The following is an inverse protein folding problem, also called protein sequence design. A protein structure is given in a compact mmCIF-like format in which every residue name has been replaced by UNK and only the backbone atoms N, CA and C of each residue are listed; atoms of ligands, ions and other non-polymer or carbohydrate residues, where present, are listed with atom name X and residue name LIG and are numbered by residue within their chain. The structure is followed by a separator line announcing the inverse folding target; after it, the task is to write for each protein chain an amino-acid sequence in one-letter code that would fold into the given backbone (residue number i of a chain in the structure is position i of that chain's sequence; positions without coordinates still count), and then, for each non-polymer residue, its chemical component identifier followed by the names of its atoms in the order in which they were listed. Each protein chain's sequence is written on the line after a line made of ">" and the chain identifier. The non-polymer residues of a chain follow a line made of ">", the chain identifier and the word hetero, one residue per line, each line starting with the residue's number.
data_IF_956102171047
#
_entry.id   IF_956102171047
#
_cell.length_a   1.000
_cell.length_b   1.000
_cell.length_c   1.000
_cell.angle_alpha   90.00
_cell.angle_beta   90.00
_cell.angle_gamma   90.00
#
_symmetry.space_group_name_H-M   'P 1'
#
loop_
_entity.id
_entity.type
_entity.pdbx_description
1 polymer ?
#
# COMPACT_ATOMS: atom_id res chain seq x y z
N UNK A 1 16.07 -6.48 42.29
CA UNK A 1 15.87 -7.41 40.79
C UNK A 1 15.90 -8.70 40.91
N UNK A 2 15.09 -9.16 39.91
CA UNK A 2 14.63 -10.35 39.27
C UNK A 2 16.05 -11.24 38.73
N UNK A 3 17.27 -10.18 37.79
CA UNK A 3 17.64 -10.39 37.16
C UNK A 3 19.41 -10.03 37.89
N UNK A 4 20.22 -11.25 36.92
CA UNK A 4 21.55 -10.99 37.43
C UNK A 4 22.28 -10.53 36.66
N UNK A 5 22.15 -10.79 35.37
CA UNK A 5 22.99 -10.73 33.38
C UNK A 5 22.00 -10.18 32.38
N UNK A 6 21.85 -9.21 32.24
CA UNK A 6 21.39 -9.07 30.50
C UNK A 6 22.16 -9.36 29.30
N UNK A 7 21.77 -10.01 28.62
CA UNK A 7 22.70 -10.48 26.78
C UNK A 7 21.84 -10.24 25.99
N UNK A 8 22.69 -9.43 24.79
CA UNK A 8 22.01 -9.17 23.70
C UNK A 8 22.26 -10.06 23.12
N UNK A 9 21.25 -11.27 22.65
CA UNK A 9 21.18 -12.17 21.37
C UNK A 9 21.63 -11.65 20.06
N UNK A 10 22.49 -12.06 19.13
CA UNK A 10 23.06 -11.67 18.00
C UNK A 10 22.42 -12.23 16.89
N UNK A 11 22.44 -13.34 17.33
CA UNK A 11 21.40 -14.29 16.19
C UNK A 11 19.94 -14.61 15.89
N UNK A 12 19.88 -14.84 14.84
CA UNK A 12 18.39 -15.09 14.32
C UNK A 12 17.64 -16.22 15.87
N UNK A 13 17.78 -16.54 16.48
CA UNK A 13 17.70 -17.85 17.08
C UNK A 13 18.52 -18.22 18.10
N UNK A 14 17.86 -18.70 19.37
CA UNK A 14 18.89 -18.89 20.84
C UNK A 14 19.80 -20.25 20.90
N UNK A 15 20.00 -20.80 19.77
CA UNK A 15 20.78 -22.01 19.29
C UNK A 15 22.30 -21.75 20.02
N UNK A 16 22.51 -20.33 19.11
CA UNK A 16 24.01 -20.39 19.54
C UNK A 16 24.31 -19.73 20.76
N UNK A 17 22.91 -18.93 21.32
CA UNK A 17 23.46 -18.22 23.09
C UNK A 17 23.49 -20.02 23.46
N UNK A 18 22.31 -20.83 23.45
CA UNK A 18 22.44 -21.76 24.40
C UNK A 18 23.56 -22.87 24.34
N UNK A 19 24.19 -22.59 22.97
CA UNK A 19 25.80 -23.55 22.90
C UNK A 19 26.63 -23.12 23.71
N UNK A 20 26.46 -20.95 23.78
CA UNK A 20 27.64 -20.74 24.55
C UNK A 20 27.65 -20.37 26.08
N UNK A 21 26.23 -20.36 26.51
CA UNK A 21 26.04 -20.52 27.88
C UNK A 21 25.62 -21.40 28.63
N UNK A 22 25.31 -22.32 27.81
CA UNK A 22 25.21 -23.81 28.36
C UNK A 22 24.48 -23.71 30.00
N UNK A 23 23.09 -23.24 29.71
CA UNK A 23 22.10 -23.27 30.93
C UNK A 23 22.01 -24.59 31.01
N UNK A 24 21.66 -24.43 32.77
CA UNK A 24 20.91 -25.78 33.48
C UNK A 24 19.46 -25.58 33.16
N UNK A 25 18.61 -24.62 33.25
CA UNK A 25 17.39 -24.41 32.85
C UNK A 25 17.19 -23.32 31.64
N UNK A 26 17.03 -23.51 30.32
CA UNK A 26 16.17 -22.95 29.70
C UNK A 26 14.81 -22.48 29.63
N UNK A 27 14.71 -21.48 30.08
CA UNK A 27 12.93 -20.77 30.54
C UNK A 27 12.25 -20.33 29.24
N UNK A 28 11.10 -21.11 28.65
CA UNK A 28 9.97 -20.14 27.92
C UNK A 28 8.84 -19.89 28.51
N UNK A 29 7.76 -19.37 27.76
CA UNK A 29 6.52 -18.62 28.12
C UNK A 29 5.81 -20.30 27.46
N UNK A 30 4.62 -20.46 28.51
CA UNK A 30 3.53 -21.92 27.99
C UNK A 30 3.11 -21.41 27.04
N UNK A 31 2.79 -20.62 25.81
CA UNK A 31 2.99 -20.20 24.75
C UNK A 31 3.37 -20.97 23.31
N UNK A 32 4.44 -21.42 23.87
CA UNK A 32 5.69 -22.44 23.61
C UNK A 32 5.55 -24.24 23.53
N UNK A 33 4.80 -24.07 24.69
CA UNK A 33 4.51 -25.44 24.99
C UNK A 33 3.59 -26.37 23.94
N UNK A 34 2.61 -26.10 23.43
CA UNK A 34 1.98 -26.22 22.08
C UNK A 34 2.45 -26.68 21.33
N UNK A 35 3.61 -27.38 20.60
CA UNK A 35 4.45 -27.83 19.27
C UNK A 35 3.40 -26.87 18.30
N UNK A 36 2.22 -27.41 17.86
CA UNK A 36 1.45 -27.25 17.05
C UNK A 36 1.20 -25.21 16.52
N UNK A 37 1.54 -24.85 17.44
CA UNK A 37 1.17 -23.21 17.55
C UNK A 37 2.78 -22.77 17.53
N UNK A 38 3.49 -23.58 17.24
CA UNK A 38 4.61 -22.87 17.24
C UNK A 38 5.34 -22.29 15.55
N UNK A 39 4.32 -21.08 15.63
CA UNK A 39 4.62 -20.18 14.36
C UNK A 39 6.11 -19.74 13.86
N UNK A 40 7.13 -20.25 14.33
CA UNK A 40 8.65 -19.87 14.20
C UNK A 40 9.42 -21.05 13.59
N UNK A 41 8.54 -22.69 14.22
CA UNK A 41 9.22 -23.56 13.89
C UNK A 41 10.57 -23.86 14.49
N UNK A 42 11.16 -23.00 15.86
CA UNK A 42 12.39 -22.93 16.23
C UNK A 42 11.94 -24.14 17.44
N UNK A 43 11.35 -24.02 18.70
CA UNK A 43 11.42 -24.77 19.96
C UNK A 43 12.01 -26.08 20.04
N UNK A 44 11.42 -26.85 18.83
CA UNK A 44 12.14 -28.17 18.76
C UNK A 44 13.46 -28.00 18.76
N UNK A 45 14.18 -27.30 17.76
CA UNK A 45 15.74 -26.95 17.60
C UNK A 45 16.39 -26.24 18.53
N UNK A 46 15.75 -25.64 19.10
CA UNK A 46 16.06 -24.92 20.62
C UNK A 46 15.91 -26.00 21.98
N UNK A 47 15.45 -26.94 21.99
CA UNK A 47 15.34 -27.90 23.05
C UNK A 47 16.23 -28.90 22.85
N UNK A 48 16.34 -29.08 21.14
CA UNK A 48 17.61 -30.06 20.97
C UNK A 48 18.86 -29.31 21.56
N UNK A 49 19.22 -28.27 20.94
CA UNK A 49 20.36 -27.55 21.37
C UNK A 49 20.74 -27.55 23.30
N UNK A 50 19.39 -27.23 23.84
CA UNK A 50 19.34 -27.09 25.11
C UNK A 50 20.14 -28.78 25.51
N UNK A 51 19.19 -29.73 25.54
CA UNK A 51 19.91 -31.76 25.65
C UNK A 51 21.17 -31.12 25.06
N UNK A 52 21.81 -31.18 24.36
CA UNK A 52 22.92 -31.18 23.34
C UNK A 52 23.82 -30.62 24.67
N UNK A 53 23.79 -29.54 25.17
CA UNK A 53 24.53 -28.93 26.35
C UNK A 53 24.31 -29.54 27.51
N UNK A 54 23.72 -30.67 28.19
CA UNK A 54 23.13 -30.86 29.16
C UNK A 54 21.91 -29.89 30.24
N UNK A 55 21.25 -29.40 29.53
CA UNK A 55 20.23 -28.65 30.48
C UNK A 55 18.88 -28.95 30.24
N UNK A 56 17.90 -28.47 30.88
CA UNK A 56 16.44 -28.65 30.59
C UNK A 56 15.72 -27.35 30.54
N UNK A 57 14.90 -27.57 29.42
CA UNK A 57 13.86 -26.74 29.33
C UNK A 57 12.77 -26.54 30.06
N UNK A 58 12.01 -25.42 30.37
CA UNK A 58 11.22 -25.32 31.24
C UNK A 58 10.44 -24.40 31.04
N UNK A 59 8.92 -24.37 30.94
CA UNK A 59 7.89 -23.66 30.61
C UNK A 59 7.11 -23.35 31.82
N UNK A 60 6.73 -21.97 32.07
CA UNK A 60 6.47 -20.72 33.10
C UNK A 60 4.56 -21.56 32.93
N UNK A 61 3.95 -21.27 34.11
CA UNK A 61 3.15 -21.96 34.43
C UNK A 61 1.49 -21.01 34.64
N UNK A 62 2.74 -19.57 34.88
CA UNK A 62 1.90 -18.19 35.29
C UNK A 62 0.87 -17.98 33.67
N UNK A 63 0.15 -16.96 33.69
CA UNK A 63 -0.66 -16.23 32.72
C UNK A 63 0.14 -15.55 32.42
N UNK A 64 0.59 -15.86 30.87
CA UNK A 64 1.29 -14.68 29.91
C UNK A 64 0.17 -13.66 29.23
N UNK A 65 0.54 -12.89 29.60
CA UNK A 65 0.54 -11.93 29.16
C UNK A 65 1.74 -11.27 28.04
N UNK A 66 1.56 -11.49 26.85
CA UNK A 66 2.54 -11.34 25.75
C UNK A 66 2.47 -9.69 26.03
N UNK A 67 4.28 -9.17 26.11
CA UNK A 67 4.48 -8.06 26.02
C UNK A 67 3.42 -7.02 24.80
N UNK A 68 3.19 -7.43 24.08
CA UNK A 68 2.32 -6.94 23.00
C UNK A 68 0.93 -6.98 23.53
N UNK A 69 0.23 -7.56 24.07
CA UNK A 69 -1.33 -7.73 25.05
C UNK A 69 -0.92 -6.87 25.76
N UNK A 70 0.06 -6.48 26.73
CA UNK A 70 0.29 -5.76 27.81
C UNK A 70 0.64 -3.94 27.34
N UNK A 71 1.14 -4.05 26.06
CA UNK A 71 1.26 -2.67 25.44
C UNK A 71 -0.33 -2.11 24.94
N UNK A 72 -0.66 -3.33 24.15
CA UNK A 72 -2.07 -2.68 23.40
C UNK A 72 -2.98 -2.83 24.59
N UNK A 73 -3.20 -3.36 25.70
CA UNK A 73 -4.29 -2.69 26.89
C UNK A 73 -4.06 -2.00 27.86
N UNK A 74 -2.67 -1.71 28.02
CA UNK A 74 -2.24 -0.10 29.08
C UNK A 74 -1.47 0.95 28.23
N UNK A 75 -0.78 1.03 27.41
CA UNK A 75 0.19 1.76 26.49
C UNK A 75 -0.22 1.60 24.80
N UNK A 76 -1.23 1.18 24.32
CA UNK A 76 -1.97 1.88 23.07
C UNK A 76 -1.60 3.13 22.85
N UNK A 77 -1.03 3.46 21.96
CA UNK A 77 -0.90 4.62 21.13
C UNK A 77 -2.31 4.94 20.33
N UNK A 78 -3.58 4.15 20.78
CA UNK A 78 -4.22 4.30 19.67
C UNK A 78 -5.86 5.37 20.38
N UNK A 79 -6.17 6.22 20.28
CA UNK A 79 -7.44 6.56 20.56
C UNK A 79 -8.69 5.69 21.39
N UNK A 80 -9.78 6.07 21.81
CA UNK A 80 -10.79 5.11 22.07
C UNK A 80 -11.20 4.70 21.27
N UNK A 81 -12.17 5.59 19.97
CA UNK A 81 -12.66 4.89 19.23
C UNK A 81 -11.67 3.71 18.59
N UNK A 82 -10.51 4.31 18.29
CA UNK A 82 -9.70 2.75 17.66
C UNK A 82 -9.72 1.96 18.48
N UNK A 83 -9.00 1.34 19.86
CA UNK A 83 -9.36 0.26 20.89
C UNK A 83 -10.65 -0.45 20.85
N UNK A 84 -11.42 0.77 20.66
CA UNK A 84 -13.19 -0.26 21.04
C UNK A 84 -13.58 -0.98 19.57
N UNK A 85 -13.09 -0.12 18.27
CA UNK A 85 -13.67 -0.92 16.89
C UNK A 85 -12.49 -2.18 17.33
N UNK A 86 -11.45 -2.11 17.58
CA UNK A 86 -10.36 -3.54 17.46
C UNK A 86 -10.54 -4.25 18.47
N UNK A 87 -11.52 -3.76 19.80
CA UNK A 87 -11.75 -4.80 20.66
C UNK A 87 -13.01 -5.39 20.29
N UNK A 88 -14.24 -4.69 19.27
CA UNK A 88 -15.06 -5.45 18.60
C UNK A 88 -14.66 -6.44 17.68
N UNK A 89 -13.75 -5.92 16.82
CA UNK A 89 -13.23 -6.67 15.62
C UNK A 89 -12.59 -7.98 15.61
N UNK A 90 -11.79 -8.27 16.87
CA UNK A 90 -11.15 -9.24 17.46
C UNK A 90 -12.28 -10.26 18.14
N UNK A 91 -13.45 -9.95 18.32
CA UNK A 91 -14.30 -10.69 19.35
C UNK A 91 -15.17 -11.82 17.95
N UNK A 92 -14.62 -11.04 16.73
CA UNK A 92 -15.43 -11.51 14.85
C UNK A 92 -14.52 -11.99 14.38
N UNK A 93 -13.11 -11.50 14.55
CA UNK A 93 -12.32 -12.13 13.17
C UNK A 93 -11.12 -12.43 14.01
N UNK A 94 -10.51 -13.64 13.78
CA UNK A 94 -9.36 -13.87 14.36
C UNK A 94 -8.14 -13.57 13.08
N UNK A 95 -7.00 -13.19 13.38
CA UNK A 95 -5.37 -12.97 12.74
C UNK A 95 -5.50 -14.27 11.66
N UNK A 96 -5.81 -15.51 11.64
CA UNK A 96 -5.38 -16.32 10.91
C UNK A 96 -6.54 -15.94 9.69
N UNK A 97 -7.97 -16.02 10.34
CA UNK A 97 -9.17 -15.54 8.84
C UNK A 97 -8.55 -14.49 8.18
N UNK A 98 -8.08 -13.38 8.92
CA UNK A 98 -7.63 -12.15 8.51
C UNK A 98 -6.48 -12.54 7.05
N UNK A 99 -5.44 -13.35 7.42
CA UNK A 99 -4.45 -13.74 6.59
C UNK A 99 -5.05 -14.82 6.02
N UNK A 100 -5.82 -15.49 5.80
CA UNK A 100 -6.16 -16.12 4.85
C UNK A 100 -7.13 -16.16 3.45
N UNK A 101 -7.93 -14.35 4.22
CA UNK A 101 -8.23 -13.62 2.58
C UNK A 101 -7.29 -13.36 2.02
N UNK A 102 -5.89 -12.37 2.33
CA UNK A 102 -4.78 -12.31 1.73
C UNK A 102 -4.05 -13.45 1.34
N UNK A 103 -3.98 -14.77 1.93
CA UNK A 103 -3.51 -16.00 0.97
C UNK A 103 -4.11 -16.00 -0.39
N UNK A 104 -5.38 -15.86 -0.37
CA UNK A 104 -6.29 -16.38 -1.73
C UNK A 104 -6.00 -15.74 -2.61
N UNK A 105 -4.70 -14.46 -2.31
CA UNK A 105 -4.47 -13.60 -3.56
C UNK A 105 -3.51 -14.22 -4.50
N UNK A 106 -2.87 -14.95 -3.95
CA UNK A 106 -1.24 -15.58 -4.61
C UNK A 106 -1.62 -16.07 -5.97
N UNK A 107 -3.00 -16.45 -6.24
CA UNK A 107 -3.36 -16.92 -7.62
C UNK A 107 -3.83 -16.30 -8.87
N UNK A 108 -3.88 -15.41 -8.49
CA UNK A 108 -4.50 -13.81 -9.49
C UNK A 108 -3.67 -13.49 -10.15
N UNK A 109 -3.88 -13.56 -11.47
CA UNK A 109 -3.58 -12.73 -12.65
C UNK A 109 -3.74 -11.53 -13.04
N UNK A 110 -3.38 -10.30 -12.45
CA UNK A 110 -3.63 -8.72 -12.54
C UNK A 110 -3.15 -8.37 -13.80
N UNK A 111 -3.32 -7.00 -14.55
CA UNK A 111 -3.39 -6.22 -15.56
C UNK A 111 -3.49 -5.03 -15.03
N UNK A 112 -2.15 -3.56 -14.85
CA UNK A 112 -2.40 -3.07 -13.78
C UNK A 112 -1.92 -2.15 -14.78
N UNK A 113 -2.91 -0.86 -15.51
CA UNK A 113 -3.00 -0.18 -16.47
C UNK A 113 -2.71 1.13 -15.91
N UNK A 114 -1.95 2.11 -16.54
CA UNK A 114 -2.05 3.56 -15.36
C UNK A 114 -0.74 4.63 -16.17
N UNK A 115 -0.86 5.74 -15.60
CA UNK A 115 0.46 6.44 -15.91
C UNK A 115 1.71 5.90 -15.14
N UNK A 116 3.03 6.23 -15.87
CA UNK A 116 4.14 5.91 -15.13
C UNK A 116 4.07 7.39 -14.72
N UNK A 117 4.99 7.84 -13.46
CA UNK A 117 5.38 8.73 -12.65
C UNK A 117 6.82 8.10 -12.03
N UNK A 118 8.15 8.80 -12.23
CA UNK A 118 9.05 9.36 -11.77
C UNK A 118 9.04 9.84 -10.45
N UNK A 119 9.21 9.52 -9.14
CA UNK A 119 9.35 10.82 -8.30
C UNK A 119 10.57 11.01 -7.84
N UNK A 120 11.34 11.93 -7.98
CA UNK A 120 12.63 12.60 -7.57
C UNK A 120 12.68 13.31 -6.36
N UNK A 121 13.25 12.96 -5.05
CA UNK A 121 13.22 13.57 -4.16
C UNK A 121 14.89 14.72 -3.67
N UNK A 122 14.73 15.86 -4.18
CA UNK A 122 15.91 16.37 -4.36
C UNK A 122 16.35 16.99 -2.64
N UNK A 123 17.27 17.14 -1.74
CA UNK A 123 16.85 17.23 -0.60
C UNK A 123 18.10 18.82 -0.79
N UNK A 124 17.87 19.62 -0.26
CA UNK A 124 18.44 20.78 -0.09
C UNK A 124 18.25 21.14 1.79
N UNK A 125 19.29 22.45 1.18
CA UNK A 125 19.48 23.00 2.56
C UNK A 125 18.79 24.73 2.56
N UNK A 126 17.85 25.34 2.71
CA UNK A 126 17.64 26.68 2.37
C UNK A 126 18.45 27.49 3.32
N UNK A 127 18.47 28.34 2.69
CA UNK A 127 19.49 29.64 2.89
C UNK A 127 18.70 30.72 3.21
N UNK A 128 17.65 30.33 3.02
CA UNK A 128 16.57 32.10 3.21
C UNK A 128 16.35 32.72 2.13
N UNK A 129 15.69 34.18 1.96
CA UNK A 129 15.19 34.92 1.11
C UNK A 129 16.56 35.35 0.09
N UNK A 130 16.99 34.92 -1.19
CA UNK A 130 17.68 35.86 -2.44
C UNK A 130 17.84 37.38 -2.13
N UNK A 131 18.71 37.99 -1.29
CA UNK A 131 19.45 39.39 -1.34
C UNK A 131 19.09 40.02 -2.92
N UNK A 132 18.97 39.49 -4.14
CA UNK A 132 18.46 40.03 -5.62
C UNK A 132 17.26 39.92 -6.27
N UNK A 133 16.31 38.70 -5.66
CA UNK A 133 15.16 38.63 -5.81
C UNK A 133 14.63 38.00 -4.65
N UNK A 134 13.02 37.88 -4.90
CA UNK A 134 12.57 37.20 -3.80
C UNK A 134 12.02 35.66 -3.62
N UNK A 135 13.06 34.69 -4.21
CA UNK A 135 13.09 33.11 -4.33
C UNK A 135 13.67 32.75 -3.10
N UNK A 136 13.52 31.86 -2.94
CA UNK A 136 14.55 31.27 -1.74
C UNK A 136 15.52 30.76 -2.31
N UNK A 137 16.85 30.94 -1.80
CA UNK A 137 18.06 30.02 -2.28
C UNK A 137 18.50 28.86 -1.42
N UNK A 138 18.85 28.33 -2.29
CA UNK A 138 19.20 26.84 -1.46
C UNK A 138 20.02 25.95 -2.20
N UNK A 139 21.45 24.69 -1.41
CA UNK A 139 22.01 24.29 -1.78
C UNK A 139 21.50 22.97 -1.53
N UNK A 140 21.64 22.05 -2.79
CA UNK A 140 21.63 21.06 -3.46
C UNK A 140 22.33 20.08 -2.08
N UNK A 141 22.27 18.62 -1.92
CA UNK A 141 22.59 18.10 -1.33
C UNK A 141 22.90 16.53 -2.11
N UNK A 142 21.89 15.68 -2.04
CA UNK A 142 21.57 14.49 -2.86
C UNK A 142 20.40 14.46 -3.60
N UNK A 143 19.85 13.26 -3.80
CA UNK A 143 18.81 13.17 -4.30
C UNK A 143 18.18 11.33 -4.12
N UNK A 144 17.28 11.34 -4.08
CA UNK A 144 16.62 10.05 -3.92
C UNK A 144 15.58 10.05 -5.22
N UNK A 145 15.54 8.93 -6.11
CA UNK A 145 14.69 8.53 -7.16
C UNK A 145 13.84 7.47 -6.92
N UNK A 146 12.30 7.53 -7.12
CA UNK A 146 11.02 6.40 -6.71
C UNK A 146 10.69 6.34 -8.20
N UNK A 147 10.28 4.76 -7.95
CA UNK A 147 8.98 4.17 -9.54
C UNK A 147 7.90 4.65 -8.62
N UNK A 148 6.88 5.54 -8.72
CA UNK A 148 6.01 6.14 -8.72
C UNK A 148 4.86 5.73 -9.76
N UNK A 149 3.27 6.23 -9.32
CA UNK A 149 2.11 5.89 -9.87
C UNK A 149 1.77 4.33 -10.04
N UNK A 150 1.95 3.99 -11.81
CA UNK A 150 1.74 2.83 -11.72
C UNK A 150 2.62 2.15 -11.29
N UNK A 151 3.50 2.58 -11.70
CA UNK A 151 4.61 1.11 -11.24
C UNK A 151 4.72 0.96 -10.21
N UNK A 152 4.69 1.74 -8.58
CA UNK A 152 4.02 1.23 -7.74
C UNK A 152 3.49 0.64 -7.06
N UNK A 153 2.10 1.34 -7.78
CA UNK A 153 0.97 -0.39 -7.82
C UNK A 153 1.02 -1.52 -8.07
N UNK A 154 1.95 -1.34 -9.06
CA UNK A 154 3.00 -2.75 -9.78
C UNK A 154 3.32 -3.58 -8.82
N UNK A 155 4.75 -2.73 -8.15
CA UNK A 155 5.45 -3.21 -7.18
C UNK A 155 4.68 -3.91 -6.02
N UNK A 156 3.54 -3.05 -5.55
CA UNK A 156 2.68 -3.58 -4.50
C UNK A 156 2.14 -4.82 -4.71
N UNK A 157 1.25 -4.95 -6.31
CA UNK A 157 0.84 -5.71 -6.48
C UNK A 157 1.21 -7.02 -6.50
N UNK A 158 2.84 -7.50 -6.88
CA UNK A 158 3.35 -8.13 -7.24
C UNK A 158 3.75 -8.77 -5.83
N UNK A 159 3.79 -8.26 -4.41
CA UNK A 159 4.07 -9.22 -3.17
C UNK A 159 2.63 -9.88 -2.70
N UNK A 160 1.28 -9.85 -3.60
CA UNK A 160 0.13 -10.29 -3.06
C UNK A 160 -0.52 -11.08 -4.42
N UNK A 161 -0.08 -10.70 -5.57
CA UNK A 161 -0.92 -11.65 -6.63
C UNK A 161 0.17 -12.90 -7.56
N UNK A 162 -0.18 -13.59 -8.13
CA UNK A 162 0.96 -14.64 -8.60
C UNK A 162 1.08 -14.32 -9.84
N UNK A 163 0.14 -13.18 -11.00
CA UNK A 163 1.15 -12.89 -11.71
C UNK A 163 0.50 -11.26 -11.96
N UNK A 164 1.32 -10.60 -12.38
CA UNK A 164 1.07 -9.23 -12.36
C UNK A 164 1.50 -8.19 -13.87
N UNK A 165 1.09 -8.12 -14.73
CA UNK A 165 1.31 -7.45 -15.85
C UNK A 165 0.93 -6.09 -15.86
N UNK A 166 2.37 -5.28 -15.90
CA UNK A 166 2.16 -3.96 -16.02
C UNK A 166 1.98 -3.60 -17.49
N UNK A 167 1.26 -1.83 -17.92
CA UNK A 167 1.08 -1.73 -19.26
C UNK A 167 0.86 -0.33 -19.15
N UNK A 168 1.46 0.70 -19.83
CA UNK A 168 2.13 1.95 -19.42
C UNK A 168 2.82 2.73 -20.53
N UNK A 169 2.96 4.15 -20.44
CA UNK A 169 3.39 5.01 -21.70
C UNK A 169 5.02 5.27 -20.90
N UNK A 170 5.74 5.17 -21.72
CA UNK A 170 6.57 5.80 -21.74
C UNK A 170 6.97 7.18 -22.96
N UNK A 171 8.03 8.53 -22.46
CA UNK A 171 8.22 8.97 -23.37
C UNK A 171 9.65 8.81 -23.64
N UNK A 172 9.68 8.86 -25.57
CA UNK A 172 10.82 8.97 -25.66
C UNK A 172 11.89 9.69 -25.82
N UNK A 173 11.43 10.95 -25.00
CA UNK A 173 12.80 12.01 -24.60
C UNK A 173 12.65 11.68 -23.40
N UNK A 174 13.79 11.73 -22.86
CA UNK A 174 14.03 11.38 -21.39
C UNK A 174 13.01 10.30 -20.68
N UNK A 175 13.46 8.94 -21.39
CA UNK A 175 12.38 7.88 -21.23
C UNK A 175 12.85 7.02 -19.64
N UNK A 176 13.87 7.27 -18.74
CA UNK A 176 13.81 7.00 -17.58
C UNK A 176 13.86 5.73 -17.25
N UNK A 177 14.33 4.72 -18.32
CA UNK A 177 13.98 3.40 -18.58
C UNK A 177 15.14 2.62 -17.54
N UNK A 178 16.20 2.99 -17.29
CA UNK A 178 17.07 2.91 -16.17
C UNK A 178 16.70 2.94 -14.90
N UNK A 179 16.17 4.19 -14.66
CA UNK A 179 15.31 4.08 -13.65
C UNK A 179 14.23 3.14 -13.17
N UNK A 180 13.20 3.36 -14.01
CA UNK A 180 12.23 1.59 -14.17
C UNK A 180 12.52 0.56 -13.79
N UNK A 181 13.90 0.65 -14.56
CA UNK A 181 14.00 -0.89 -14.56
C UNK A 181 15.00 -1.27 -13.08
N UNK A 182 15.57 -0.43 -12.61
CA UNK A 182 16.51 -0.31 -11.46
C UNK A 182 15.04 -0.30 -10.27
N UNK A 183 14.00 -0.10 -10.44
CA UNK A 183 12.80 -0.15 -8.81
C UNK A 183 11.88 -0.75 -9.31
N UNK A 184 11.78 -1.35 -10.78
CA UNK A 184 10.65 -1.92 -10.51
C UNK A 184 10.94 -3.58 -10.14
N UNK A 185 10.51 -4.66 -9.80
CA UNK A 185 10.24 -5.70 -9.04
C UNK A 185 10.69 -6.94 -10.39
N UNK A 186 11.08 -7.45 -10.48
CA UNK A 186 11.29 -8.58 -11.46
C UNK A 186 10.31 -9.79 -11.74
N UNK A 187 9.35 -9.78 -10.59
CA UNK A 187 8.29 -10.47 -10.74
C UNK A 187 7.33 -9.57 -11.75
N UNK A 188 7.53 -8.44 -12.16
CA UNK A 188 6.27 -7.75 -13.00
C UNK A 188 6.69 -8.16 -14.17
N UNK A 189 5.61 -8.65 -15.01
CA UNK A 189 5.86 -8.68 -16.69
C UNK A 189 5.29 -7.39 -17.13
N UNK A 190 6.18 -6.76 -18.47
CA UNK A 190 6.41 -5.19 -18.62
C UNK A 190 5.85 -5.05 -19.87
N UNK A 191 4.55 -4.13 -19.96
CA UNK A 191 4.36 -3.71 -21.43
C UNK A 191 4.72 -2.52 -21.60
N UNK A 192 5.95 -1.76 -22.36
CA UNK A 192 5.80 -0.48 -22.25
C UNK A 192 5.52 0.16 -23.84
N UNK A 193 4.70 0.86 -23.76
CA UNK A 193 4.54 1.60 -25.09
C UNK A 193 4.93 3.39 -25.36
N UNK A 194 5.25 3.86 -26.13
CA UNK A 194 6.63 4.87 -26.02
C UNK A 194 5.88 6.38 -26.94
N UNK A 195 5.47 7.41 -26.45
CA UNK A 195 5.08 8.59 -26.88
C UNK A 195 5.89 9.54 -27.69
N UNK A 196 6.01 10.14 -28.64
CA UNK A 196 6.85 11.16 -29.38
C UNK A 196 6.67 11.79 -28.54
N UNK A 197 5.81 12.70 -28.40
CA UNK A 197 5.77 14.10 -27.99
C UNK A 197 5.84 14.83 -26.70
N UNK A 198 6.47 13.86 -25.71
CA UNK A 198 7.06 14.31 -24.51
C UNK A 198 8.29 12.92 -24.15
N UNK A 199 8.28 14.12 -22.57
CA UNK A 199 9.13 12.78 -21.54
C UNK A 199 8.35 11.84 -21.00
N UNK A 200 8.60 11.12 -20.55
CA UNK A 200 7.92 10.48 -19.23
C UNK A 200 8.18 11.11 -17.87
N UNK A 201 6.87 10.97 -17.55
CA UNK A 201 6.39 11.99 -16.16
C UNK A 201 7.76 11.91 -15.21
N UNK A 202 7.70 13.16 -14.90
CA UNK A 202 8.90 12.92 -13.79
C UNK A 202 8.37 14.40 -12.88
N UNK A 203 8.62 13.81 -11.21
CA UNK A 203 7.47 14.83 -10.72
C UNK A 203 8.99 15.17 -9.36
N UNK A 204 9.71 16.05 -9.88
CA UNK A 204 10.64 16.95 -8.80
C UNK A 204 10.61 17.90 -7.98
N UNK A 205 10.88 17.02 -6.11
CA UNK A 205 10.16 17.71 -5.43
C UNK A 205 11.49 17.86 -4.70
N UNK A 206 11.69 19.47 -4.23
CA UNK A 206 12.38 19.82 -2.87
C UNK A 206 12.38 19.73 -2.17
N UNK A 207 13.02 19.37 -1.05
CA UNK A 207 12.56 19.00 0.74
C UNK A 207 13.86 19.86 0.85
N UNK A 208 13.61 20.36 2.24
CA UNK A 208 14.23 20.61 3.53
C UNK A 208 14.97 19.49 4.08
N UNK A 209 16.48 19.32 4.05
CA UNK A 209 16.68 17.93 4.36
C UNK A 209 16.59 17.52 6.44
N UNK A 210 16.21 18.73 6.87
CA UNK A 210 16.20 18.83 8.18
C UNK A 210 14.44 18.18 8.76
N UNK A 211 13.98 19.13 7.54
CA UNK A 211 12.33 18.86 8.52
C UNK A 211 11.52 18.09 7.48
N UNK A 212 11.85 17.55 6.49
CA UNK A 212 11.46 16.72 5.50
C UNK A 212 10.32 17.37 4.79
N UNK A 213 10.03 18.54 4.96
CA UNK A 213 9.03 19.51 4.20
C UNK A 213 9.29 19.70 2.76
N UNK A 214 8.50 19.29 1.83
CA UNK A 214 8.58 19.66 0.53
C UNK A 214 8.14 21.31 0.50
N UNK A 215 9.34 21.91 -0.22
CA UNK A 215 9.58 23.41 -0.33
C UNK A 215 8.88 23.84 -1.79
N UNK A 216 8.86 23.10 -3.21
CA UNK A 216 8.32 22.95 -3.85
C UNK A 216 8.24 21.61 -4.80
N UNK A 217 7.66 21.61 -6.01
CA UNK A 217 7.97 20.54 -7.03
C UNK A 217 7.93 21.25 -8.49
N UNK A 218 8.61 20.41 -9.54
CA UNK A 218 8.29 20.81 -10.46
C UNK A 218 8.42 19.47 -11.51
N UNK A 219 7.66 19.99 -12.11
CA UNK A 219 6.94 18.43 -13.38
C UNK A 219 6.87 18.66 -14.68
N UNK A 220 8.03 17.45 -15.28
CA UNK A 220 8.27 17.55 -16.47
C UNK A 220 7.26 16.29 -16.85
N UNK A 221 5.93 16.87 -18.26
CA UNK A 221 5.42 15.90 -18.34
C UNK A 221 4.64 16.35 -19.71
N UNK A 222 3.91 15.81 -20.71
CA UNK A 222 3.24 16.27 -21.41
C UNK A 222 1.77 15.25 -20.73
N UNK A 223 0.46 16.04 -20.37
CA UNK A 223 -0.61 15.79 -20.21
C UNK A 223 -1.37 15.17 -21.36
N UNK A 224 -1.41 15.80 -22.48
CA UNK A 224 -2.46 15.68 -23.42
C UNK A 224 -2.50 14.09 -23.62
N UNK A 225 -3.66 13.64 -24.04
CA UNK A 225 -3.91 12.44 -24.36
C UNK A 225 -2.93 11.81 -25.62
N UNK A 226 -2.76 10.60 -25.50
CA UNK A 226 -1.65 9.94 -26.43
C UNK A 226 -2.24 9.58 -27.60
N UNK A 227 -1.86 10.15 -28.59
CA UNK A 227 -1.87 9.86 -30.27
C UNK A 227 -2.64 9.07 -30.70
N UNK A 228 -3.64 9.28 -31.68
CA UNK A 228 -4.27 7.83 -31.86
C UNK A 228 -3.70 6.25 -32.62
N UNK A 229 -2.96 6.48 -33.05
CA UNK A 229 -1.75 5.68 -33.83
C UNK A 229 -1.69 4.97 -32.15
N UNK A 230 -1.02 5.29 -31.34
CA UNK A 230 -0.59 4.84 -30.34
C UNK A 230 -2.07 4.01 -29.23
N UNK A 231 -2.70 4.69 -29.36
CA UNK A 231 -4.10 4.50 -28.45
C UNK A 231 -4.65 3.47 -29.44
N UNK A 232 -4.73 3.20 -30.31
CA UNK A 232 -5.04 1.62 -31.20
C UNK A 232 -4.34 0.55 -30.93
N UNK A 233 -2.86 0.90 -31.15
CA UNK A 233 -1.91 -0.43 -30.45
C UNK A 233 -1.78 -0.77 -28.88
N UNK A 234 -2.48 0.21 -28.12
CA UNK A 234 -2.78 0.25 -26.81
C UNK A 234 -3.54 -0.51 -26.50
N UNK A 235 -4.54 -0.26 -27.65
CA UNK A 235 -6.26 -1.23 -27.46
C UNK A 235 -5.97 -2.62 -28.07
N UNK A 236 -5.03 -2.30 -28.97
CA UNK A 236 -5.03 -4.14 -29.89
C UNK A 236 -4.28 -4.97 -28.85
N UNK A 237 -3.19 -4.20 -27.66
CA UNK A 237 -2.69 -5.58 -27.11
C UNK A 237 -3.55 -5.74 -25.97
N UNK A 238 -4.45 -4.84 -25.49
CA UNK A 238 -4.74 -4.84 -24.34
C UNK A 238 -6.45 -6.04 -24.74
N UNK A 239 -6.33 -5.96 -25.95
CA UNK A 239 -7.88 -6.73 -26.68
C UNK A 239 -7.26 -8.57 -26.32
N UNK A 240 -5.92 -8.75 -26.68
CA UNK A 240 -5.33 -9.82 -26.61
C UNK A 240 -5.39 -10.18 -24.61
N UNK A 241 -4.42 -9.72 -24.22
CA UNK A 241 -4.05 -9.69 -23.16
C UNK A 241 -5.28 -9.80 -22.16
N UNK A 242 -6.31 -8.99 -22.10
CA UNK A 242 -7.33 -8.70 -21.07
C UNK A 242 -8.05 -10.38 -20.64
N UNK A 243 -7.96 -10.87 -22.04
CA UNK A 243 -8.69 -12.54 -21.55
C UNK A 243 -8.07 -13.54 -20.32
N UNK A 244 -6.59 -13.28 -20.53
CA UNK A 244 -5.90 -14.46 -19.30
C UNK A 244 -5.84 -13.82 -18.03
N UNK A 245 -6.50 -12.51 -17.45
CA UNK A 245 -6.60 -11.96 -16.38
C UNK A 245 -7.50 -11.81 -16.06
N UNK A 246 -7.46 -12.03 -14.45
CA UNK A 246 -8.79 -12.27 -13.33
C UNK A 246 -9.27 -10.93 -13.33
N UNK A 247 -8.03 -9.77 -13.13
CA UNK A 247 -9.04 -8.36 -12.84
C UNK A 247 -7.66 -7.45 -14.06
N UNK A 248 -8.67 -6.28 -13.52
CA UNK A 248 -7.89 -5.00 -14.45
C UNK A 248 -7.94 -3.64 -13.53
N UNK A 249 -6.59 -3.81 -12.85
CA UNK A 249 -6.22 -2.57 -12.20
C UNK A 249 -5.96 -1.35 -12.94
N UNK A 250 -7.02 0.04 -12.67
CA UNK A 250 -6.99 1.32 -13.67
C UNK A 250 -6.26 2.31 -12.44
N UNK A 251 -4.73 2.56 -13.07
CA UNK A 251 -4.20 3.79 -12.23
C UNK A 251 -4.43 4.89 -12.40
N UNK A 252 -4.94 5.80 -12.61
CA UNK A 252 -5.19 6.97 -13.29
C UNK A 252 -5.07 8.10 -12.75
N UNK A 253 -4.02 8.71 -13.07
CA UNK A 253 -3.05 9.86 -12.16
C UNK A 253 -3.49 10.81 -13.44
N UNK A 254 -4.29 10.61 -14.32
CA UNK A 254 -4.87 11.99 -15.39
C UNK A 254 -3.45 12.48 -16.48
N UNK A 255 -2.18 11.75 -16.84
CA UNK A 255 -1.48 12.42 -17.76
C UNK A 255 -1.30 11.96 -19.11
N UNK A 256 -2.81 11.81 -19.61
CA UNK A 256 -3.27 11.44 -21.14
C UNK A 256 -2.71 10.09 -21.19
N UNK A 257 -2.07 9.15 -20.63
CA UNK A 257 -2.55 7.63 -21.39
C UNK A 257 -3.54 7.36 -21.00
N UNK A 258 -4.50 7.02 -20.10
CA UNK A 258 -5.80 6.53 -19.75
C UNK A 258 -7.07 7.85 -20.83
N UNK A 259 -7.24 7.06 -22.36
CA UNK A 259 -8.12 7.95 -22.94
C UNK A 259 -9.32 7.81 -23.15
N UNK A 260 -10.52 8.38 -22.91
CA UNK A 260 -11.52 7.56 -23.40
C UNK A 260 -12.21 6.23 -24.27
N UNK A 261 -11.14 6.54 -24.96
CA UNK A 261 -11.48 5.09 -25.61
C UNK A 261 -11.15 4.06 -24.97
N UNK A 262 -9.84 4.35 -24.43
CA UNK A 262 -9.53 2.98 -23.25
C UNK A 262 -10.26 2.31 -22.20
N UNK A 263 -10.49 3.81 -21.64
CA UNK A 263 -11.83 3.37 -20.57
C UNK A 263 -13.10 2.61 -21.44
N UNK A 264 -13.95 3.10 -22.22
CA UNK A 264 -14.76 2.63 -23.01
C UNK A 264 -14.27 0.94 -23.20
N UNK A 265 -13.38 0.73 -23.61
CA UNK A 265 -12.81 -0.49 -23.98
C UNK A 265 -12.40 -1.54 -22.73
N UNK A 266 -11.96 -0.70 -21.67
CA UNK A 266 -11.71 -1.83 -20.15
C UNK A 266 -12.92 -1.71 -19.97
N UNK A 267 -14.46 -0.69 -19.64
CA UNK A 267 -15.50 -1.00 -18.95
C UNK A 267 -16.54 -1.89 -20.29
N UNK A 268 -15.78 -2.19 -21.34
CA UNK A 268 -16.60 -3.17 -22.10
C UNK A 268 -16.59 -4.31 -22.03
N UNK A 269 -15.12 -4.73 -21.62
CA UNK A 269 -14.60 -6.14 -21.63
C UNK A 269 -14.58 -7.43 -20.92
N UNK A 270 -16.05 -7.26 -19.72
CA UNK A 270 -16.41 -7.78 -18.91
C UNK A 270 -15.50 -8.25 -17.42
N UNK A 271 -14.39 -7.66 -17.55
CA UNK A 271 -13.52 -8.43 -16.50
C UNK A 271 -14.14 -7.47 -15.25
N UNK A 272 -12.87 -8.04 -14.29
CA UNK A 272 -13.16 -7.42 -12.98
C UNK A 272 -12.47 -5.92 -13.38
N UNK A 273 -13.37 -4.33 -12.97
CA UNK A 273 -12.70 -3.40 -13.35
C UNK A 273 -12.22 -2.71 -11.78
N UNK A 274 -11.01 -2.86 -11.49
CA UNK A 274 -10.55 -1.84 -10.02
C UNK A 274 -10.11 -0.62 -11.03
N UNK A 275 -10.81 0.65 -10.09
CA UNK A 275 -10.40 1.98 -10.79
C UNK A 275 -9.74 2.83 -9.63
N UNK A 276 -8.72 3.80 -9.67
CA UNK A 276 -8.69 4.92 -9.11
C UNK A 276 -8.01 6.25 -10.04
N UNK A 277 -8.47 7.08 -10.13
CA UNK A 277 -8.61 8.61 -10.59
C UNK A 277 -8.16 9.67 -9.89
N UNK A 278 -7.09 9.62 -10.10
CA UNK A 278 -6.41 10.62 -8.72
C UNK A 278 -6.12 12.05 -8.72
N UNK A 279 -6.96 12.91 -8.67
CA UNK A 279 -6.48 14.25 -8.38
C UNK A 279 -4.73 14.80 -8.21
N UNK A 280 -4.76 15.39 -8.55
CA UNK A 280 -3.50 16.21 -8.64
C UNK A 280 -2.87 17.43 -8.69
N UNK A 281 -1.88 18.25 -8.36
CA UNK A 281 -1.78 19.60 -8.52
C UNK A 281 -1.62 20.09 -10.30
N UNK A 282 -1.34 19.04 -11.32
CA UNK A 282 -1.22 19.30 -12.55
C UNK A 282 -2.55 18.94 -13.31
N UNK A 283 -3.44 18.10 -12.61
CA UNK A 283 -4.94 18.32 -13.49
C UNK A 283 -6.16 18.09 -12.66
N UNK A 284 -5.70 19.17 -11.39
CA UNK A 284 -6.77 19.70 -10.24
C UNK A 284 -8.48 20.00 -11.31
N UNK A 285 -9.42 19.00 -10.90
CA UNK A 285 -10.57 19.72 -11.90
C UNK A 285 -10.50 19.13 -13.12
N UNK A 286 -9.98 18.40 -13.31
CA UNK A 286 -9.60 17.73 -14.70
C UNK A 286 -9.83 16.34 -15.03
N UNK A 287 -9.50 15.54 -13.59
CA UNK A 287 -9.47 13.74 -13.72
C UNK A 287 -10.58 13.44 -12.48
N UNK A 288 -11.88 13.55 -12.81
CA UNK A 288 -12.73 12.81 -12.31
C UNK A 288 -12.85 11.26 -12.50
N UNK A 289 -13.27 10.66 -11.10
CA UNK A 289 -13.80 9.39 -11.20
C UNK A 289 -15.00 9.12 -11.80
N UNK A 290 -15.59 10.06 -12.21
CA UNK A 290 -17.15 10.07 -12.45
C UNK A 290 -16.91 10.09 -14.43
N UNK A 291 -15.55 9.78 -14.61
CA UNK A 291 -15.41 9.28 -16.28
C UNK A 291 -15.89 8.00 -16.54
N UNK A 292 -15.88 7.31 -15.23
CA UNK A 292 -15.80 5.73 -15.64
C UNK A 292 -17.34 5.73 -15.33
N UNK A 293 -18.29 4.83 -16.13
CA UNK A 293 -19.14 4.39 -16.02
C UNK A 293 -19.87 2.82 -15.62
N UNK A 294 -19.08 2.12 -15.87
CA UNK A 294 -19.00 0.80 -15.29
C UNK A 294 -17.90 0.58 -14.39
N UNK A 295 -17.83 0.09 -13.35
CA UNK A 295 -16.24 -0.81 -12.35
C UNK A 295 -17.43 -0.95 -11.74
N UNK A 296 -16.40 -2.45 -11.20
CA UNK A 296 -16.30 -3.53 -9.97
C UNK A 296 -15.75 -3.00 -8.98
N UNK A 297 -14.72 -1.99 -8.69
CA UNK A 297 -14.20 -1.22 -7.56
C UNK A 297 -13.65 0.03 -7.96
N UNK A 298 -13.83 0.84 -6.53
CA UNK A 298 -13.53 2.03 -6.69
C UNK A 298 -12.39 2.47 -5.23
N UNK A 299 -11.22 3.23 -5.69
CA UNK A 299 -10.23 3.35 -4.33
C UNK A 299 -10.20 4.84 -4.52
N UNK A 300 -10.69 5.91 -3.71
CA UNK A 300 -10.26 7.17 -4.03
C UNK A 300 -10.32 7.77 -2.59
N UNK A 301 -9.68 9.13 -2.68
CA UNK A 301 -9.81 9.94 -1.58
C UNK A 301 -10.80 10.65 -0.90
N UNK A 302 -11.36 11.49 0.09
CA UNK A 302 -12.35 11.88 0.14
C UNK A 302 -12.72 13.65 -0.77
N UNK A 303 -11.18 13.87 -0.89
CA UNK A 303 -11.37 15.22 -1.89
C UNK A 303 -11.65 14.89 -3.80
N UNK A 304 -11.35 13.48 -3.85
CA UNK A 304 -11.88 13.05 -5.54
C UNK A 304 -12.95 12.42 -5.18
N UNK A 305 -13.22 12.48 -3.94
CA UNK A 305 -14.85 12.13 -4.03
C UNK A 305 -15.81 13.67 -4.02
N UNK A 306 -15.15 14.58 -3.37
CA UNK A 306 -15.94 15.83 -3.49
C UNK A 306 -15.61 16.21 -4.62
N UNK A 307 -14.66 16.73 -5.54
CA UNK A 307 -14.53 17.29 -6.63
C UNK A 307 -15.76 17.40 -7.45
N UNK A 308 -15.91 16.16 -8.55
CA UNK A 308 -16.68 16.11 -9.44
C UNK A 308 -17.94 16.30 -9.09
N UNK A 309 -18.65 16.94 -7.44
CA UNK A 309 -20.14 16.91 -7.35
C UNK A 309 -19.94 18.95 -6.88
N UNK A 310 -18.85 19.49 -6.75
CA UNK A 310 -18.34 20.63 -6.61
C UNK A 310 -18.82 21.28 -5.16
N UNK A 311 -18.40 19.72 -4.24
CA UNK A 311 -19.33 19.94 -2.60
C UNK A 311 -18.52 19.61 -1.84
N UNK A 312 -17.87 20.32 -0.63
CA UNK A 312 -16.69 20.68 0.52
C UNK A 312 -17.80 20.14 1.68
N UNK A 313 -18.75 20.57 1.63
CA UNK A 313 -19.49 20.32 2.99
C UNK A 313 -20.45 19.41 2.90
N UNK A 314 -21.02 18.77 2.03
CA UNK A 314 -22.02 18.01 1.91
C UNK A 314 -21.68 16.44 2.78
N UNK A 315 -22.60 15.79 3.09
CA UNK A 315 -22.55 14.44 3.93
C UNK A 315 -21.53 13.71 2.86
N UNK A 316 -20.77 13.35 2.83
CA UNK A 316 -19.99 11.90 2.42
C UNK A 316 -20.61 10.44 2.27
N UNK A 317 -21.96 10.44 2.75
CA UNK A 317 -22.61 8.87 2.17
C UNK A 317 -23.65 9.57 1.04
N UNK A 318 -24.04 10.76 1.50
CA UNK A 318 -24.97 11.09 0.25
C UNK A 318 -24.01 11.06 -0.97
N UNK A 319 -22.49 11.83 -1.11
CA UNK A 319 -21.64 12.08 -2.15
C UNK A 319 -21.12 10.39 -2.87
N UNK A 320 -20.76 9.39 -2.23
CA UNK A 320 -20.63 8.02 -2.32
C UNK A 320 -22.09 7.49 -3.15
N UNK A 321 -23.15 7.69 -2.41
CA UNK A 321 -24.51 7.46 -3.06
C UNK A 321 -24.95 7.77 -4.87
N UNK A 322 -24.21 9.21 -4.91
CA UNK A 322 -24.29 9.96 -6.41
C UNK A 322 -23.20 9.32 -7.15
N UNK A 323 -22.59 8.79 -6.46
CA UNK A 323 -20.66 8.49 -7.62
C UNK A 323 -21.50 7.05 -7.93
N UNK A 324 -22.30 5.94 -6.67
CA UNK A 324 -22.39 4.69 -7.39
C UNK A 324 -23.64 4.74 -8.21
N UNK A 325 -24.44 5.98 -8.42
CA UNK A 325 -25.13 6.03 -9.69
C UNK A 325 -24.91 6.41 -10.95
N UNK A 326 -23.75 7.26 -10.61
CA UNK A 326 -23.06 7.54 -11.70
C UNK A 326 -22.14 6.20 -12.37
N UNK A 327 -20.92 5.65 -11.59
CA UNK A 327 -20.27 4.54 -11.86
C UNK A 327 -20.57 3.50 -11.89
N UNK A 328 -22.16 3.04 -11.72
CA UNK A 328 -22.34 1.34 -11.15
C UNK A 328 -21.45 0.59 -10.63
N UNK A 329 -20.44 1.20 -9.71
CA UNK A 329 -19.34 0.38 -9.22
C UNK A 329 -20.22 -0.63 -8.13
N UNK A 330 -19.58 -1.48 -7.90
CA UNK A 330 -19.69 -2.71 -7.12
C UNK A 330 -19.53 -2.67 -5.42
N UNK A 331 -18.57 -1.82 -5.07
CA UNK A 331 -18.18 -1.12 -3.97
C UNK A 331 -17.13 -0.05 -3.86
N UNK A 332 -17.35 0.77 -3.01
CA UNK A 332 -16.49 2.25 -3.23
C UNK A 332 -15.62 2.05 -1.92
N UNK A 333 -14.45 2.39 -2.07
CA UNK A 333 -13.97 2.70 -0.82
C UNK A 333 -13.15 4.21 -1.08
N UNK A 334 -13.56 4.64 0.18
CA UNK A 334 -12.96 6.00 0.60
C UNK A 334 -11.92 6.09 1.76
N UNK A 335 -10.86 6.76 1.05
CA UNK A 335 -9.67 6.94 2.49
C UNK A 335 -9.98 8.11 2.95
N UNK A 336 -9.89 8.19 4.41
CA UNK A 336 -10.20 9.43 4.54
C UNK A 336 -9.47 10.19 5.49
N UNK A 337 -7.70 9.59 5.26
CA UNK A 337 -6.26 10.17 6.26
C UNK A 337 -6.47 9.58 7.20
N UNK A 338 -6.29 10.37 8.59
CA UNK A 338 -6.47 10.25 9.94
C UNK A 338 -7.53 9.73 10.16
N UNK A 339 -8.53 9.66 9.75
CA UNK A 339 -9.85 9.35 9.91
C UNK A 339 -10.46 7.78 9.38
N UNK A 340 -9.39 7.24 8.72
CA UNK A 340 -9.45 5.95 8.19
C UNK A 340 -10.04 5.70 7.21
N UNK A 341 -10.38 4.83 6.68
CA UNK A 341 -11.56 4.34 5.50
C UNK A 341 -13.10 3.82 5.80
N UNK A 342 -13.85 4.50 4.80
CA UNK A 342 -14.98 4.58 4.34
C UNK A 342 -15.35 3.56 3.48
N UNK A 343 -16.00 2.26 3.34
CA UNK A 343 -16.46 1.13 2.32
C UNK A 343 -18.18 1.43 2.20
N UNK A 344 -18.42 1.48 0.95
CA UNK A 344 -19.69 1.50 0.70
C UNK A 344 -20.27 -0.14 -0.33
N UNK A 345 -21.06 -0.97 -0.17
CA UNK A 345 -20.74 -2.24 -0.35
C UNK A 345 -22.72 -2.41 0.03
N UNK A 346 -23.59 -2.47 -1.32
CA UNK A 346 -24.95 -3.74 -0.62
C UNK A 346 -25.62 -2.71 0.06
N UNK A 347 -26.05 -1.27 -0.33
CA UNK A 347 -26.33 -0.11 0.29
C UNK A 347 -25.76 -0.01 2.03
N UNK A 348 -25.20 -1.09 2.50
CA UNK A 348 -24.39 -0.58 3.71
C UNK A 348 -23.36 0.22 4.10
N UNK A 349 -22.64 0.99 4.68
CA UNK A 349 -21.64 1.64 4.87
C UNK A 349 -21.55 1.18 5.98
N UNK A 350 -19.72 0.81 5.92
CA UNK A 350 -18.66 0.31 6.67
C UNK A 350 -17.73 1.47 7.15
N UNK A 351 -17.24 1.24 8.10
CA UNK A 351 -15.86 2.71 8.31
C UNK A 351 -15.09 1.89 9.69
N UNK A 352 -13.68 2.08 9.01
CA UNK A 352 -12.91 1.61 10.00
C UNK A 352 -11.51 2.64 10.42
N UNK A 353 -11.62 2.85 12.18
CA UNK A 353 -10.62 4.31 12.08
C UNK A 353 -9.26 3.99 11.51
N UNK A 354 -8.46 4.89 11.43
CA UNK A 354 -6.94 4.63 11.25
C UNK A 354 -6.37 4.25 12.51
N UNK A 355 -5.14 3.16 11.97
CA UNK A 355 -3.81 2.41 12.79
C UNK A 355 -2.92 3.17 12.53
N UNK A 356 -2.82 4.03 11.57
CA UNK A 356 -1.06 4.82 12.06
C UNK A 356 -1.17 5.88 12.96
N UNK A 357 0.01 5.46 13.82
CA UNK A 357 0.25 6.56 14.99
C UNK A 357 0.68 7.93 14.87
N UNK A 358 1.93 7.71 13.27
CA UNK A 358 2.60 8.64 13.03
C UNK A 358 2.46 8.65 11.37
N UNK A 359 2.96 9.32 10.83
CA UNK A 359 3.15 9.50 9.31
C UNK A 359 4.37 10.31 8.75
N UNK A 360 5.27 9.59 8.01
CA UNK A 360 6.66 9.82 7.63
C UNK A 360 6.28 10.70 6.43
N UNK A 361 4.98 9.94 5.45
CA UNK A 361 5.67 10.08 3.79
C UNK A 361 4.23 9.76 3.59
N UNK A 362 3.18 10.30 3.07
CA UNK A 362 1.92 10.16 2.47
C UNK A 362 1.59 9.75 1.10
N UNK A 363 2.66 9.96 0.52
CA UNK A 363 2.66 9.61 -1.04
C UNK A 363 2.94 8.27 -1.01
N UNK A 364 1.99 7.99 -2.19
CA UNK A 364 2.06 6.23 -2.47
C UNK A 364 0.78 5.82 -1.12
N UNK A 365 0.29 6.42 -0.57
CA UNK A 365 -0.35 5.36 0.62
C UNK A 365 -1.76 5.04 -0.25
N UNK A 366 -2.26 5.86 -0.58
CA UNK A 366 -3.67 5.39 -1.64
C UNK A 366 -3.44 4.14 -2.59
N UNK A 367 -2.30 4.28 -3.33
CA UNK A 367 -1.42 3.41 -4.37
C UNK A 367 -1.73 1.91 -3.74
N UNK A 368 -1.17 2.11 -2.52
CA UNK A 368 -0.55 0.67 -1.85
C UNK A 368 -1.54 -0.20 -1.48
N UNK A 369 -3.24 0.93 -0.80
CA UNK A 369 -3.90 0.21 -0.64
C UNK A 369 -4.87 0.22 -1.24
N UNK A 370 -5.26 0.37 -2.77
CA UNK A 370 -5.74 0.38 -3.45
C UNK A 370 -5.19 -0.94 -4.23
N UNK A 371 -3.63 -1.33 -4.32
CA UNK A 371 -3.12 -2.68 -5.13
C UNK A 371 -3.56 -3.56 -4.20
N UNK A 372 -3.67 -4.05 -2.75
CA UNK A 372 -4.41 -4.92 -2.07
C UNK A 372 -6.14 -5.14 -1.99
N UNK A 373 -6.41 -3.58 -1.60
CA UNK A 373 -8.00 -3.71 -1.76
C UNK A 373 -8.70 -4.11 -2.67
N UNK A 374 -8.26 -4.10 -3.84
CA UNK A 374 -9.01 -4.56 -5.14
C UNK A 374 -8.63 -5.85 -5.13
N UNK A 375 -7.66 -6.63 -4.95
CA UNK A 375 -7.05 -7.65 -4.92
C UNK A 375 -8.75 -8.59 -4.16
N UNK A 376 -8.49 -7.81 -2.60
CA UNK A 376 -9.53 -8.44 -1.59
C UNK A 376 -11.05 -8.33 -2.17
N UNK A 377 -11.27 -7.23 -2.94
CA UNK A 377 -12.78 -6.87 -3.08
C UNK A 377 -12.99 -8.11 -4.09
N UNK A 378 -12.29 -8.18 -5.10
CA UNK A 378 -12.47 -9.41 -6.45
C UNK A 378 -13.04 -10.58 -5.47
N UNK A 379 -12.22 -11.44 -4.75
CA UNK A 379 -11.88 -12.62 -3.70
C UNK A 379 -13.54 -11.93 -2.74
N UNK A 380 -14.50 -11.11 -2.92
CA UNK A 380 -15.23 -10.89 -2.43
C UNK A 380 -15.15 -10.98 -0.64
N UNK A 381 -14.23 -10.40 -0.08
CA UNK A 381 -13.42 -10.55 1.25
C UNK A 381 -15.02 -9.71 1.62
N UNK A 382 -14.61 -10.10 3.13
CA UNK A 382 -16.20 -8.95 3.92
C UNK A 382 -15.64 -7.98 4.02
N UNK A 383 -16.94 -6.86 3.84
CA UNK A 383 -16.45 -5.20 4.04
C UNK A 383 -15.87 -5.02 5.17
N UNK A 384 -15.57 -5.19 6.54
CA UNK A 384 -15.16 -5.01 7.99
C UNK A 384 -13.82 -5.77 7.81
N UNK A 385 -13.44 -6.64 7.38
CA UNK A 385 -12.31 -7.11 6.92
C UNK A 385 -11.45 -6.11 6.24
N UNK A 386 -11.80 -6.68 4.60
CA UNK A 386 -11.58 -5.56 3.56
C UNK A 386 -10.93 -3.59 4.13
N UNK A 387 -11.80 -3.36 4.95
CA UNK A 387 -11.60 -1.86 5.63
C UNK A 387 -10.30 -2.11 6.48
N UNK A 388 -10.31 -3.16 7.49
CA UNK A 388 -9.21 -3.72 8.01
C UNK A 388 -8.10 -3.83 7.57
N UNK A 389 -8.13 -4.30 6.77
CA UNK A 389 -6.78 -4.73 5.77
C UNK A 389 -6.24 -3.50 5.00
N UNK A 390 -7.35 -2.88 4.30
CA UNK A 390 -6.29 -1.83 4.38
C UNK A 390 -6.02 -1.02 4.90
N UNK A 391 -6.65 -0.68 6.08
CA UNK A 391 -5.91 0.14 7.02
C UNK A 391 -4.86 -0.48 7.83
N UNK A 392 -4.51 -1.40 7.52
CA UNK A 392 -3.35 -2.15 7.95
C UNK A 392 -2.33 -1.57 6.72
N UNK A 393 -2.51 -1.22 5.85
CA UNK A 393 -1.69 -1.53 4.34
C UNK A 393 -1.26 -0.10 4.26
N UNK A 394 -2.28 0.97 4.80
CA UNK A 394 -2.51 2.10 4.59
C UNK A 394 -1.39 2.76 5.72
N UNK A 395 -1.37 2.13 6.77
CA UNK A 395 -0.29 2.45 7.94
C UNK A 395 0.99 2.06 7.89
N UNK A 396 0.98 0.60 7.11
CA UNK A 396 2.47 0.77 6.44
C UNK A 396 3.07 1.25 6.13
N UNK A 397 2.18 2.17 4.79
CA UNK A 397 2.58 2.62 3.74
C UNK A 397 3.18 3.81 3.93
N UNK A 398 2.40 4.49 4.99
CA UNK A 398 2.47 6.10 5.56
C UNK A 398 4.13 6.04 6.19
N UNK A 399 4.44 4.43 6.88
CA UNK A 399 5.91 4.95 7.11
C UNK A 399 7.05 4.90 5.89
N UNK A 400 6.88 4.53 4.78
CA UNK A 400 7.74 4.07 3.54
C UNK A 400 7.89 5.74 3.11
N UNK A 401 8.92 5.83 2.40
CA UNK A 401 9.49 7.36 1.81
C UNK A 401 9.44 7.47 1.11
N UNK A 402 8.23 7.99 -0.35
CA UNK A 402 8.35 8.03 -1.49
C UNK A 402 8.54 6.74 -2.63
N UNK A 403 7.96 5.38 -1.99
CA UNK A 403 7.52 4.15 -2.70
C UNK A 403 8.71 3.57 -2.64
N UNK A 404 10.11 3.79 -2.03
CA UNK A 404 11.58 3.43 -1.74
C UNK A 404 10.76 1.82 -1.88
N UNK A 405 10.29 1.07 -1.49
CA UNK A 405 9.88 -0.22 -1.37
C UNK A 405 8.30 -0.29 -1.36
N UNK A 406 7.35 -1.83 -2.19
CA UNK A 406 6.41 -2.03 -1.62
C UNK A 406 6.28 -2.39 -0.05
N UNK A 407 4.93 -2.34 0.46
CA UNK A 407 4.05 -3.00 1.36
C UNK A 407 4.52 -4.57 1.50
N UNK A 408 5.41 -4.91 2.03
CA UNK A 408 5.66 -6.63 2.22
C UNK A 408 4.40 -7.49 2.50
N UNK A 409 4.11 -8.65 2.50
CA UNK A 409 3.17 -9.24 2.18
C UNK A 409 3.80 -9.83 4.35
N UNK A 410 4.85 -10.28 4.40
CA UNK A 410 5.14 -10.77 5.71
C UNK A 410 5.35 -9.94 6.26
N UNK A 411 4.91 -8.43 6.54
CA UNK A 411 5.18 -6.92 7.01
C UNK A 411 3.53 -6.80 7.87
N UNK A 412 3.02 -7.20 6.38
CA UNK A 412 1.19 -7.03 6.84
C UNK A 412 0.89 -8.09 7.75
N UNK A 413 0.65 -9.41 7.04
CA UNK A 413 0.90 -10.54 8.01
C UNK A 413 1.36 -10.05 9.74
N UNK A 414 2.55 -9.93 9.89
CA UNK A 414 2.73 -9.31 11.44
C UNK A 414 1.96 -8.92 12.02
N UNK A 415 1.77 -7.38 11.06
CA UNK A 415 1.19 -6.06 11.81
C UNK A 415 -0.27 -6.90 12.15
N UNK A 416 -1.09 -7.47 11.31
CA UNK A 416 -2.52 -7.93 11.27
C UNK A 416 -2.24 -9.03 12.87
N UNK A 417 -1.36 -9.82 12.73
CA UNK A 417 -1.21 -10.52 13.80
C UNK A 417 -0.61 -9.53 15.38
N UNK A 418 0.05 -8.40 15.30
CA UNK A 418 0.15 -7.77 16.13
C UNK A 418 -1.17 -7.01 16.91
N UNK A 419 -2.02 -6.90 16.19
CA UNK A 419 -3.97 -5.59 16.28
C UNK A 419 -4.38 -6.74 16.89
N UNK A 420 -4.52 -7.89 16.44
CA UNK A 420 -5.65 -9.49 16.79
C UNK A 420 -5.01 -10.48 17.57
N UNK A 421 -3.51 -10.12 18.08
CA UNK A 421 -3.66 -10.90 19.48
C UNK A 421 -3.89 -10.36 20.78
#
# INVERSE_FOLDING_TARGET
>A
AAVDYVALNKWPTAIETVKIVKPDFYVKGQDYQDREKDVTGNIKLEEDAVKAVGGKIHFTEEITFSSSSLINAHFSPHNDTTKEYLSAFRKKYSAEKVIAEIEKLKDLKVLVIGDTIIDEYHYCNPLGKSTKSPNISAVYLREDVFAGGVLAVANHLEQFAGEVELVTVLGKKNDQLKVIEDNLSDGVDRKFFWREDGPTNTKRRYLDRYLNIKLFEITFMNDKFIEKKLEDEVIAYLKKKIKEVDVVLVADFGHGFISPNIIKFLEQSGKYLAVNAQTNSNNYGFNYITKYHRTNYISIDERELRLPFGDNYGELKELVKKLKKITKAGKIQITLGQSGIMLYEKNKFHHTPAFATSVRDSVGAGDAVLSVTALCAYKNTPAEMLGFIGNCVGSLAVQIIGNQHPVYKKDLTKYIQHFLK
#
